data_IF_849899886317
#
_entry.id   IF_849899886317
#
_cell.length_a   1.000
_cell.length_b   1.000
_cell.length_c   1.000
_cell.angle_alpha   90.00
_cell.angle_beta   90.00
_cell.angle_gamma   90.00
#
_symmetry.space_group_name_H-M   'P 1'
#
loop_
_entity.id
_entity.type
_entity.pdbx_description
1 polymer ?
#
# COMPACT_ATOMS: atom_id res chain seq x y z
N UNK A 1 23.07 66.28 4.45
CA UNK A 1 22.55 64.85 4.42
C UNK A 1 21.80 64.37 3.02
N UNK A 2 22.02 63.50 2.45
CA UNK A 2 22.00 62.49 1.60
C UNK A 2 22.28 62.53 -0.35
N UNK A 3 23.51 61.81 0.09
CA UNK A 3 24.03 61.55 -0.85
C UNK A 3 24.81 60.24 -1.18
N UNK A 4 24.94 59.63 -0.47
CA UNK A 4 25.56 58.27 -0.20
C UNK A 4 24.72 57.12 -0.28
N UNK A 5 23.38 57.54 -1.06
CA UNK A 5 22.29 55.85 -1.26
C UNK A 5 23.29 55.22 -2.39
N UNK A 6 24.63 55.69 -2.87
CA UNK A 6 24.59 55.80 -4.39
C UNK A 6 26.35 54.83 -4.68
N UNK A 7 26.43 53.97 -3.30
CA UNK A 7 27.75 53.27 -3.47
C UNK A 7 27.14 51.73 -4.16
N UNK A 8 27.74 51.48 -5.63
CA UNK A 8 27.85 50.72 -6.31
C UNK A 8 27.60 49.23 -5.45
N UNK A 9 26.19 48.94 -5.71
CA UNK A 9 26.59 47.24 -5.39
C UNK A 9 27.12 46.85 -7.37
N UNK A 10 28.32 46.62 -6.66
CA UNK A 10 29.00 45.99 -8.39
C UNK A 10 29.01 44.68 -8.49
N UNK A 11 28.15 44.46 -8.86
CA UNK A 11 27.87 43.13 -9.24
C UNK A 11 29.11 42.19 -9.48
N UNK A 12 29.61 41.65 -9.14
CA UNK A 12 31.11 40.67 -9.30
C UNK A 12 30.63 40.02 -10.34
N UNK A 13 31.05 39.83 -11.68
CA UNK A 13 30.58 39.38 -12.86
C UNK A 13 30.80 37.13 -12.19
N UNK A 14 31.90 37.56 -11.35
CA UNK A 14 31.74 35.77 -10.74
C UNK A 14 31.08 35.20 -9.82
N UNK A 15 30.22 36.32 -9.25
CA UNK A 15 29.01 36.10 -8.29
C UNK A 15 27.58 36.18 -8.99
N UNK A 16 27.90 36.52 -10.08
CA UNK A 16 26.46 36.80 -11.28
C UNK A 16 26.28 35.45 -12.28
N UNK A 17 27.91 35.36 -12.28
CA UNK A 17 28.06 33.74 -13.11
C UNK A 17 27.33 32.78 -12.66
N UNK A 18 28.14 32.71 -10.87
CA UNK A 18 27.49 31.65 -10.09
C UNK A 18 26.01 31.58 -9.94
N UNK A 19 25.21 32.45 -9.66
CA UNK A 19 23.50 32.51 -9.73
C UNK A 19 23.15 32.56 -10.59
N UNK A 20 23.47 32.38 -11.99
CA UNK A 20 22.74 32.18 -12.94
C UNK A 20 23.39 30.55 -13.38
N UNK A 21 24.58 30.05 -12.45
CA UNK A 21 24.33 28.56 -12.50
C UNK A 21 24.01 27.73 -11.95
N UNK A 22 23.75 28.43 -10.65
CA UNK A 22 22.92 27.87 -9.34
C UNK A 22 21.57 28.09 -10.22
N UNK A 23 20.50 29.07 -10.87
CA UNK A 23 19.45 29.19 -12.01
C UNK A 23 19.17 28.06 -12.78
N UNK A 24 20.01 27.71 -13.34
CA UNK A 24 20.25 26.94 -14.52
C UNK A 24 20.20 25.52 -13.93
N UNK A 25 21.13 24.94 -13.08
CA UNK A 25 20.89 23.57 -12.29
C UNK A 25 19.75 23.57 -11.76
N UNK A 26 19.05 24.19 -10.93
CA UNK A 26 17.24 24.52 -9.99
C UNK A 26 16.76 24.15 -11.73
N UNK A 27 16.56 24.83 -12.91
CA UNK A 27 15.79 24.52 -13.93
C UNK A 27 16.14 23.26 -14.67
N UNK A 28 16.85 22.89 -14.70
CA UNK A 28 17.58 21.75 -14.95
C UNK A 28 17.29 20.40 -13.99
N UNK A 29 17.39 20.66 -12.66
CA UNK A 29 16.64 19.58 -11.50
C UNK A 29 15.07 19.60 -11.88
N UNK A 30 14.58 20.65 -12.01
CA UNK A 30 13.01 20.74 -12.13
C UNK A 30 12.74 20.34 -13.36
N UNK A 31 13.18 20.53 -14.82
CA UNK A 31 12.67 19.56 -15.96
C UNK A 31 13.16 17.98 -16.12
N UNK A 32 14.45 17.77 -14.75
CA UNK A 32 14.49 15.91 -14.93
C UNK A 32 13.27 15.10 -13.72
N UNK A 33 12.55 16.04 -13.28
CA UNK A 33 11.45 15.43 -12.25
C UNK A 33 10.05 15.52 -12.72
N UNK A 34 9.77 16.88 -13.66
CA UNK A 34 8.38 16.91 -14.47
C UNK A 34 8.08 16.26 -15.19
N UNK A 35 8.75 15.39 -15.61
CA UNK A 35 8.29 14.11 -16.12
C UNK A 35 7.85 12.92 -14.99
N UNK A 36 8.13 13.06 -14.39
CA UNK A 36 8.41 11.38 -13.12
C UNK A 36 7.09 11.04 -12.45
N UNK A 37 5.87 11.19 -13.66
CA UNK A 37 4.60 10.22 -13.03
C UNK A 37 4.56 8.83 -13.67
N UNK A 38 4.89 8.51 -12.56
CA UNK A 38 4.64 6.93 -12.34
C UNK A 38 3.28 7.14 -12.09
N UNK A 39 2.74 5.77 -12.65
CA UNK A 39 1.26 5.65 -12.78
C UNK A 39 1.47 4.40 -11.45
N UNK A 40 1.49 4.85 -10.01
CA UNK A 40 1.14 4.26 -9.11
C UNK A 40 -0.38 3.29 -8.55
N UNK A 41 -0.42 2.25 -9.07
CA UNK A 41 -1.44 1.62 -8.66
C UNK A 41 -2.49 1.94 -6.94
N UNK A 42 -2.80 2.78 -6.98
CA UNK A 42 -3.73 3.32 -5.76
C UNK A 42 -3.87 2.45 -4.63
N UNK A 43 -4.74 1.53 -5.27
CA UNK A 43 -5.57 0.26 -4.56
C UNK A 43 -3.84 -1.01 -4.37
N UNK A 44 -3.02 -0.97 -4.83
CA UNK A 44 -2.04 -1.95 -4.99
C UNK A 44 -1.73 -1.56 -3.30
N UNK A 45 -1.31 -0.33 -2.53
CA UNK A 45 -0.93 -0.30 -1.30
C UNK A 45 -2.21 -0.76 -0.46
N UNK A 46 -3.64 -1.29 -0.87
CA UNK A 46 -4.60 -1.78 -0.04
C UNK A 46 -4.79 -3.14 -0.25
N UNK A 47 -4.01 -4.12 -1.11
CA UNK A 47 -3.86 -5.33 -1.13
C UNK A 47 -3.70 -6.27 0.20
N UNK A 48 -2.44 -5.63 0.67
CA UNK A 48 -1.44 -5.84 1.73
C UNK A 48 -2.65 -6.00 3.38
N UNK A 49 -3.40 -4.98 3.56
CA UNK A 49 -4.38 -4.97 4.38
C UNK A 49 -4.99 -5.95 4.50
N UNK A 50 -5.97 -6.02 2.89
CA UNK A 50 -6.96 -7.25 2.52
C UNK A 50 -6.52 -8.55 2.95
N UNK A 51 -4.97 -8.65 2.65
CA UNK A 51 -4.90 -9.88 3.08
C UNK A 51 -4.27 -10.22 4.36
N UNK A 52 -3.84 -9.25 5.05
CA UNK A 52 -3.73 -9.10 6.50
C UNK A 52 -5.29 -9.69 7.16
N UNK A 53 -5.85 -8.90 6.96
CA UNK A 53 -7.44 -9.39 7.75
C UNK A 53 -8.45 -9.90 7.07
N UNK A 54 -8.45 -10.80 5.56
CA UNK A 54 -8.77 -11.66 4.85
C UNK A 54 -8.06 -12.86 4.87
N UNK A 55 -6.88 -12.97 4.72
CA UNK A 55 -6.01 -14.19 3.91
C UNK A 55 -5.85 -15.20 4.98
N UNK A 56 -5.86 -16.72 4.23
CA UNK A 56 -5.41 -17.95 4.84
C UNK A 56 -5.14 -17.87 5.99
N UNK A 57 -3.94 -17.01 6.58
CA UNK A 57 -3.87 -17.11 8.08
C UNK A 57 -3.74 -15.88 9.34
N UNK A 58 -5.16 -15.04 8.36
CA UNK A 58 -5.42 -14.29 9.30
C UNK A 58 -6.41 -14.62 10.47
N UNK A 59 -6.83 -14.01 11.16
CA UNK A 59 -7.54 -14.15 12.62
C UNK A 59 -9.35 -14.90 12.39
N UNK A 60 -9.62 -14.12 10.58
CA UNK A 60 -11.13 -13.88 10.21
C UNK A 60 -11.42 -15.50 9.96
N UNK A 61 -10.00 -15.75 9.32
CA UNK A 61 -10.40 -17.52 8.41
C UNK A 61 -9.89 -18.23 9.93
N UNK A 62 -9.42 -18.00 11.02
CA UNK A 62 -9.71 -19.03 12.52
C UNK A 62 -10.62 -19.59 12.49
N UNK A 63 -11.54 -17.90 12.59
CA UNK A 63 -12.94 -18.09 13.23
C UNK A 63 -13.46 -18.34 12.49
N UNK A 64 -13.67 -18.52 10.98
CA UNK A 64 -14.37 -18.69 10.44
C UNK A 64 -14.73 -20.72 10.35
N UNK A 65 -13.35 -20.97 10.46
CA UNK A 65 -12.91 -22.60 10.30
C UNK A 65 -13.44 -22.97 12.38
N UNK A 66 -13.20 -22.17 13.24
CA UNK A 66 -13.60 -22.62 14.49
C UNK A 66 -15.03 -22.75 14.81
N UNK A 67 -15.91 -21.81 14.10
CA UNK A 67 -17.51 -21.95 14.03
C UNK A 67 -18.18 -23.01 13.17
N UNK A 68 -17.69 -23.00 11.74
CA UNK A 68 -17.76 -24.30 11.15
C UNK A 68 -17.66 -25.81 11.92
N UNK A 69 -15.92 -26.50 12.23
CA UNK A 69 -16.04 -27.09 13.33
C UNK A 69 -16.95 -26.87 14.57
N UNK A 70 -17.06 -26.12 15.31
CA UNK A 70 -18.62 -26.20 16.08
C UNK A 70 -19.92 -26.58 15.94
N UNK A 71 -20.22 -25.86 14.30
CA UNK A 71 -21.38 -26.31 14.05
C UNK A 71 -21.69 -27.80 13.25
N UNK A 72 -20.43 -28.07 12.51
CA UNK A 72 -20.57 -29.37 12.37
C UNK A 72 -20.41 -30.43 13.45
N UNK A 73 -20.07 -30.07 14.45
CA UNK A 73 -20.05 -31.20 15.83
C UNK A 73 -21.63 -31.40 16.18
N UNK A 74 -22.12 -29.82 16.42
CA UNK A 74 -23.29 -30.12 17.20
C UNK A 74 -24.61 -30.81 16.15
N UNK A 75 -23.94 -30.62 14.79
CA UNK A 75 -25.37 -31.04 13.89
C UNK A 75 -25.32 -32.37 13.61
N UNK A 76 -23.80 -32.94 13.84
CA UNK A 76 -23.50 -34.43 13.68
C UNK A 76 -24.41 -35.05 15.52
N UNK A 77 -24.11 -34.13 16.25
CA UNK A 77 -24.61 -34.67 17.70
C UNK A 77 -25.59 -35.21 17.53
N UNK A 78 -26.40 -34.39 17.50
CA UNK A 78 -28.23 -34.40 17.04
C UNK A 78 -28.88 -35.44 15.50
N UNK A 79 -27.81 -35.17 14.52
CA UNK A 79 -28.44 -35.86 13.32
C UNK A 79 -27.93 -36.95 13.05
N UNK A 80 -27.04 -37.41 13.98
CA UNK A 80 -25.65 -38.46 13.80
C UNK A 80 -25.81 -38.98 12.01
N UNK A 81 -25.55 -37.58 11.10
CA UNK A 81 -24.99 -38.00 10.11
C UNK A 81 -23.29 -37.89 9.92
N UNK A 82 -23.03 -38.22 9.34
CA UNK A 82 -20.87 -37.81 9.11
C UNK A 82 -21.06 -37.08 8.10
N UNK A 83 -22.16 -37.15 6.96
CA UNK A 83 -22.17 -36.29 5.96
C UNK A 83 -21.79 -35.13 6.09
N UNK A 84 -22.09 -34.11 7.74
CA UNK A 84 -22.15 -33.09 7.70
C UNK A 84 -20.54 -32.66 8.30
N UNK A 85 -19.93 -33.55 8.95
CA UNK A 85 -18.44 -33.54 9.28
C UNK A 85 -17.63 -33.40 8.28
N UNK A 86 -18.13 -33.82 6.63
CA UNK A 86 -17.48 -33.69 5.54
C UNK A 86 -17.58 -32.11 5.29
N UNK A 87 -18.79 -31.47 5.76
CA UNK A 87 -18.73 -29.97 5.56
C UNK A 87 -17.52 -29.56 6.02
N UNK A 88 -17.00 -29.41 6.92
CA UNK A 88 -15.55 -29.18 7.58
C UNK A 88 -14.60 -29.05 6.47
N UNK A 89 -14.33 -30.10 5.95
CA UNK A 89 -13.23 -30.11 5.14
C UNK A 89 -13.55 -29.28 3.97
N UNK A 90 -14.59 -29.37 3.26
CA UNK A 90 -15.10 -28.46 2.09
C UNK A 90 -15.14 -27.06 2.35
N UNK A 91 -14.97 -26.13 3.87
CA UNK A 91 -14.72 -25.06 4.15
C UNK A 91 -13.64 -24.76 4.10
N UNK A 92 -12.39 -25.73 4.21
CA UNK A 92 -11.06 -25.55 4.80
C UNK A 92 -10.91 -25.22 3.31
N UNK A 93 -11.01 -26.02 2.73
CA UNK A 93 -10.60 -26.02 1.36
C UNK A 93 -10.71 -25.10 0.47
N UNK A 94 -12.30 -24.59 0.62
CA UNK A 94 -13.07 -23.40 -0.21
C UNK A 94 -12.24 -22.10 0.78
N UNK A 95 -12.17 -22.12 1.83
CA UNK A 95 -11.15 -20.75 2.43
C UNK A 95 -9.89 -21.17 2.11
N UNK A 96 -9.03 -22.04 2.01
CA UNK A 96 -8.20 -21.78 1.63
C UNK A 96 -7.76 -21.26 -0.05
N UNK A 97 -8.40 -21.79 -0.93
CA UNK A 97 -8.04 -21.51 -2.14
C UNK A 97 -8.57 -20.33 -2.48
N UNK A 98 -10.08 -19.99 -1.77
CA UNK A 98 -10.76 -18.67 -2.32
C UNK A 98 -9.72 -17.60 -1.67
N UNK A 99 -8.92 -17.96 -0.58
CA UNK A 99 -8.44 -16.56 -0.31
C UNK A 99 -7.09 -16.28 -1.00
N UNK A 100 -5.99 -17.52 -1.68
CA UNK A 100 -5.23 -17.90 -2.72
C UNK A 100 -5.82 -17.42 -4.00
N UNK A 101 -7.08 -16.93 -4.23
CA UNK A 101 -7.73 -16.54 -5.66
C UNK A 101 -7.55 -15.06 -5.52
N UNK A 102 -8.26 -14.36 -4.18
CA UNK A 102 -8.07 -12.89 -3.97
C UNK A 102 -6.63 -12.27 -3.55
N UNK A 103 -5.61 -13.04 -3.69
CA UNK A 103 -3.92 -12.60 -3.52
C UNK A 103 -3.23 -11.98 -3.98
#
# INVERSE_FOLDING_TARGET
MNVAVQERTQLNPKHLLRVMALMAVAVLVTLFTFGQAHAVDMLAGQSGTVNDTFGANSTVAKWIILAEVIIGVASYIKTKNLLLLFGVIIVVVFTTVGFQLAA
#
